data_IF_026606359141
#
_entry.id   IF_026606359141
#
_cell.length_a   1.000
_cell.length_b   1.000
_cell.length_c   1.000
_cell.angle_alpha   90.00
_cell.angle_beta   90.00
_cell.angle_gamma   90.00
#
_symmetry.space_group_name_H-M   'P 1'
#
loop_
_entity.id
_entity.type
_entity.pdbx_description
1 polymer ?
#
# COMPACT_ATOMS: atom_id res chain seq x y z
N UNK A 1 19.97 3.56 8.24
CA UNK A 1 19.39 4.68 7.91
C UNK A 1 18.36 4.13 8.73
N UNK A 2 17.93 5.59 9.31
CA UNK A 2 16.24 5.09 10.00
C UNK A 2 15.08 6.29 9.48
N UNK A 3 14.52 6.27 8.70
CA UNK A 3 13.24 6.56 8.43
C UNK A 3 12.77 7.14 8.61
N UNK A 4 12.01 8.50 9.16
CA UNK A 4 11.62 9.24 9.96
C UNK A 4 10.13 9.73 9.23
N UNK A 5 9.13 9.77 9.87
CA UNK A 5 8.06 10.22 9.48
C UNK A 5 7.55 11.51 8.68
N UNK A 6 8.64 12.15 9.08
CA UNK A 6 9.02 13.45 8.73
C UNK A 6 9.90 13.40 6.84
N UNK A 7 10.40 12.32 6.61
CA UNK A 7 11.07 11.89 5.60
C UNK A 7 10.24 11.13 4.84
N UNK A 8 8.71 11.16 4.95
CA UNK A 8 7.80 10.66 3.65
C UNK A 8 6.72 11.23 3.67
N UNK A 9 6.46 11.76 2.85
CA UNK A 9 5.82 12.86 2.10
C UNK A 9 4.02 11.72 1.84
N UNK A 10 3.00 12.58 1.90
CA UNK A 10 1.47 12.20 2.19
C UNK A 10 1.45 10.94 1.44
N UNK A 11 1.93 11.00 -0.30
CA UNK A 11 1.56 9.62 -0.72
C UNK A 11 3.04 8.73 -1.02
N UNK A 12 3.07 8.90 0.55
CA UNK A 12 4.27 7.60 0.71
C UNK A 12 5.80 7.98 -0.05
N UNK A 13 6.35 8.80 -0.92
CA UNK A 13 7.05 9.22 -1.51
C UNK A 13 8.03 9.29 -0.05
N UNK A 14 9.28 8.83 -0.47
CA UNK A 14 10.36 9.22 0.78
C UNK A 14 11.22 9.85 0.18
N UNK A 15 11.70 11.35 1.13
CA UNK A 15 12.43 12.16 0.77
C UNK A 15 14.43 11.80 0.99
N UNK A 16 15.08 11.96 0.51
CA UNK A 16 16.47 11.34 0.47
C UNK A 16 17.30 13.08 -0.15
N UNK A 17 17.78 13.39 1.21
CA UNK A 17 19.09 14.11 0.93
C UNK A 17 19.99 13.64 -0.44
N UNK A 18 20.02 14.75 -1.25
CA UNK A 18 20.93 14.43 -2.39
C UNK A 18 22.12 14.09 -2.10
N UNK A 19 23.05 14.22 -1.26
CA UNK A 19 24.26 13.85 -1.03
C UNK A 19 24.14 12.45 -0.63
N UNK A 20 23.08 11.77 -0.29
CA UNK A 20 23.31 10.58 -0.39
C UNK A 20 22.86 9.88 -1.28
N UNK A 21 22.72 10.09 -2.70
CA UNK A 21 22.85 9.52 -3.44
C UNK A 21 23.66 9.44 -4.33
N UNK A 22 24.93 8.52 -4.37
CA UNK A 22 26.30 8.78 -5.10
C UNK A 22 26.00 8.00 -6.51
N UNK A 23 24.68 7.83 -6.37
CA UNK A 23 24.68 6.58 -8.35
C UNK A 23 23.89 7.13 -9.31
N UNK A 24 24.39 7.41 -10.52
CA UNK A 24 23.55 7.66 -11.66
C UNK A 24 22.31 8.89 -11.63
N UNK A 25 22.65 10.16 -11.59
CA UNK A 25 21.49 11.28 -11.61
C UNK A 25 21.00 10.77 -12.82
N UNK A 26 21.42 10.46 -14.12
CA UNK A 26 21.22 9.82 -15.48
C UNK A 26 19.49 9.31 -15.39
N UNK A 27 20.02 8.18 -14.45
CA UNK A 27 19.08 6.96 -14.53
C UNK A 27 17.97 7.83 -13.89
N UNK A 28 17.85 8.12 -12.91
CA UNK A 28 16.68 8.68 -11.88
C UNK A 28 16.16 9.90 -12.37
N UNK A 29 16.50 10.61 -13.15
CA UNK A 29 16.53 11.87 -13.80
C UNK A 29 15.79 11.67 -15.35
N UNK A 30 16.38 10.95 -16.37
CA UNK A 30 15.88 10.42 -17.85
C UNK A 30 14.96 8.90 -17.76
N UNK A 31 15.04 8.51 -16.92
CA UNK A 31 14.04 7.00 -16.63
C UNK A 31 12.79 6.88 -15.50
N UNK A 32 13.14 7.52 -14.79
CA UNK A 32 12.25 7.34 -13.46
C UNK A 32 11.37 8.95 -13.52
N UNK A 33 12.10 9.99 -14.28
CA UNK A 33 11.42 11.33 -13.92
C UNK A 33 11.24 11.66 -12.86
N UNK A 34 12.31 11.59 -11.70
CA UNK A 34 12.54 11.90 -10.35
C UNK A 34 13.34 13.49 -10.65
N UNK A 35 12.60 14.25 -10.11
CA UNK A 35 13.48 15.88 -9.87
C UNK A 35 13.65 16.05 -8.74
N UNK A 36 15.06 17.05 -8.03
CA UNK A 36 15.76 17.03 -7.16
C UNK A 36 14.84 18.64 -6.93
N UNK A 37 14.54 18.63 -5.78
CA UNK A 37 13.42 20.13 -5.03
C UNK A 37 14.40 20.40 -3.79
N UNK A 38 15.00 21.56 -3.62
CA UNK A 38 15.22 21.63 -2.27
C UNK A 38 16.45 21.39 -1.81
N UNK A 39 17.36 20.44 -2.50
CA UNK A 39 18.55 19.72 -2.17
C UNK A 39 18.22 18.23 -1.53
N UNK A 40 16.67 17.96 -1.79
CA UNK A 40 16.41 16.68 -1.64
C UNK A 40 15.66 16.21 -3.17
N UNK A 41 15.73 14.71 -2.79
CA UNK A 41 15.10 13.78 -4.09
C UNK A 41 13.91 12.78 -3.45
N UNK A 42 13.00 12.79 -4.42
CA UNK A 42 11.82 11.87 -4.38
C UNK A 42 11.89 10.77 -4.26
N UNK A 43 11.33 9.77 -3.56
CA UNK A 43 11.47 8.25 -3.99
C UNK A 43 10.86 8.28 -5.51
N UNK A 44 9.48 8.75 -5.77
CA UNK A 44 8.50 8.60 -6.47
C UNK A 44 8.72 9.82 -8.00
N UNK A 45 9.15 9.13 -8.84
CA UNK A 45 8.94 10.12 -10.50
C UNK A 45 7.62 10.42 -11.29
N UNK A 46 7.33 11.43 -11.87
CA UNK A 46 6.45 10.80 -13.08
C UNK A 46 6.50 9.38 -13.52
N UNK A 47 6.76 8.70 -13.89
CA UNK A 47 7.10 7.42 -14.11
C UNK A 47 6.31 5.83 -13.26
N UNK A 48 6.48 6.34 -12.13
CA UNK A 48 5.62 5.80 -11.14
C UNK A 48 4.37 6.09 -11.21
N UNK A 49 3.38 7.48 -11.59
CA UNK A 49 2.26 7.40 -11.45
C UNK A 49 1.74 7.46 -13.25
N UNK A 50 2.78 7.05 -13.97
CA UNK A 50 2.01 7.03 -15.94
C UNK A 50 1.47 5.68 -15.82
N UNK A 51 0.12 5.61 -16.62
CA UNK A 51 -0.65 4.56 -16.95
C UNK A 51 0.16 3.88 -18.06
N UNK A 52 1.09 2.99 -17.65
CA UNK A 52 1.48 2.12 -18.78
C UNK A 52 0.78 0.66 -19.36
N UNK A 53 1.53 0.02 -20.66
CA UNK A 53 0.77 -0.92 -21.28
C UNK A 53 1.93 -2.16 -20.41
N UNK A 54 0.98 -3.17 -20.31
CA UNK A 54 2.17 -4.25 -19.62
C UNK A 54 3.23 -4.23 -19.97
N UNK A 55 3.35 -4.37 -21.04
CA UNK A 55 4.88 -4.40 -21.85
C UNK A 55 5.98 -3.69 -21.45
N UNK A 56 5.52 -2.36 -21.08
CA UNK A 56 6.34 -1.61 -21.01
C UNK A 56 6.72 -1.59 -19.32
N UNK A 57 6.26 -1.96 -18.60
CA UNK A 57 5.85 -2.22 -16.97
C UNK A 57 6.79 -3.11 -16.58
N UNK A 58 6.71 -4.39 -17.41
CA UNK A 58 7.09 -5.95 -17.34
C UNK A 58 9.23 -5.38 -17.93
N UNK A 59 8.99 -4.55 -19.05
CA UNK A 59 10.48 -4.16 -19.18
C UNK A 59 11.27 -2.95 -18.07
N UNK A 60 10.30 -2.31 -17.33
CA UNK A 60 10.70 -1.45 -16.46
C UNK A 60 11.35 -2.08 -15.19
N UNK A 61 10.26 -3.16 -14.39
CA UNK A 61 10.21 -4.05 -13.34
C UNK A 61 11.84 -5.19 -13.89
N UNK A 62 12.19 -5.18 -15.02
CA UNK A 62 12.78 -6.29 -15.16
C UNK A 62 14.54 -5.10 -15.13
N UNK A 63 14.35 -4.16 -15.45
CA UNK A 63 15.30 -2.94 -15.29
C UNK A 63 16.27 -2.57 -13.83
N UNK A 64 14.93 -2.50 -13.15
CA UNK A 64 15.14 -1.98 -11.82
C UNK A 64 15.73 -3.28 -11.07
N UNK A 65 15.05 -4.17 -10.95
CA UNK A 65 15.89 -5.65 -10.71
C UNK A 65 17.33 -5.45 -10.80
N UNK A 66 17.84 -5.59 -12.10
CA UNK A 66 19.12 -5.26 -12.51
C UNK A 66 20.09 -4.60 -11.73
N UNK A 67 19.34 -2.88 -11.76
CA UNK A 67 20.05 -1.59 -11.09
C UNK A 67 20.15 -1.72 -9.61
N UNK A 68 18.99 -2.90 -8.88
CA UNK A 68 18.87 -2.87 -8.02
C UNK A 68 20.27 -3.88 -7.15
N UNK A 69 20.47 -5.11 -8.20
CA UNK A 69 21.64 -5.77 -7.76
C UNK A 69 23.07 -5.36 -7.74
N UNK A 70 23.10 -4.71 -8.86
CA UNK A 70 24.20 -3.76 -9.16
C UNK A 70 24.75 -2.82 -8.11
N UNK A 71 23.78 -1.94 -7.54
CA UNK A 71 23.81 -0.79 -6.91
C UNK A 71 24.24 -1.10 -5.59
N UNK A 72 25.29 -0.56 -4.41
CA UNK A 72 25.07 -0.54 -3.37
C UNK A 72 24.41 0.80 -2.51
N UNK A 73 24.19 2.03 -3.34
CA UNK A 73 23.63 2.92 -2.75
C UNK A 73 22.32 2.94 -2.26
N UNK A 74 22.04 2.82 -0.85
CA UNK A 74 20.52 2.08 0.00
C UNK A 74 19.34 3.01 -0.62
N UNK A 75 19.50 4.32 -0.60
CA UNK A 75 18.64 5.40 -1.25
C UNK A 75 17.73 4.29 -2.32
N UNK A 76 18.87 4.64 -3.43
CA UNK A 76 18.63 4.00 -4.64
C UNK A 76 18.05 2.84 -4.71
N UNK A 77 18.54 2.07 -3.85
CA UNK A 77 18.28 0.66 -3.77
C UNK A 77 16.31 0.69 -3.38
N UNK A 78 16.17 1.24 -2.60
CA UNK A 78 14.76 1.61 -2.11
C UNK A 78 13.79 2.23 -3.05
N UNK A 79 14.07 3.26 -4.05
CA UNK A 79 13.39 3.91 -4.81
C UNK A 79 13.31 2.66 -5.92
N UNK A 80 14.49 1.74 -6.22
CA UNK A 80 14.02 0.71 -7.44
C UNK A 80 12.87 -0.08 -6.43
N UNK A 81 13.26 -0.68 -5.73
CA UNK A 81 12.29 -1.43 -4.83
C UNK A 81 11.04 -1.69 -4.80
N UNK A 82 10.65 -0.12 -4.79
CA UNK A 82 9.11 0.98 -4.52
C UNK A 82 8.53 0.39 -6.02
N UNK A 83 9.50 1.52 -7.45
CA UNK A 83 8.74 1.30 -8.62
C UNK A 83 8.56 -0.50 -8.82
N UNK A 84 9.66 -1.17 -8.52
CA UNK A 84 9.30 -2.49 -8.68
C UNK A 84 8.07 -3.30 -8.31
N UNK A 85 7.53 -3.32 -6.92
CA UNK A 85 6.72 -3.46 -6.20
C UNK A 85 5.42 -2.63 -6.79
N UNK A 86 5.26 -1.18 -7.37
CA UNK A 86 4.53 -1.14 -7.94
C UNK A 86 3.91 -1.58 -8.99
N UNK A 87 5.15 -1.82 -9.95
CA UNK A 87 4.93 -2.46 -11.23
C UNK A 87 4.41 -3.99 -11.01
N UNK A 88 5.32 -4.86 -10.54
CA UNK A 88 4.65 -6.11 -10.15
C UNK A 88 3.19 -5.66 -9.33
N UNK A 89 2.35 -5.35 -8.16
CA UNK A 89 0.84 -5.23 -8.10
C UNK A 89 -0.01 -5.08 -9.55
N UNK A 90 0.49 -3.83 -10.36
CA UNK A 90 -0.08 -4.12 -11.10
C UNK A 90 -0.03 -5.01 -12.30
N UNK A 91 0.63 -5.66 -12.74
CA UNK A 91 0.99 -6.60 -13.44
C UNK A 91 -0.07 -7.90 -12.89
N UNK A 92 0.31 -8.08 -11.51
CA UNK A 92 -1.03 -9.10 -10.65
C UNK A 92 -2.19 -8.78 -10.93
N UNK A 93 -2.62 -7.71 -10.61
CA UNK A 93 -4.10 -7.25 -10.60
C UNK A 93 -4.58 -7.46 -12.13
N UNK A 94 -4.00 -7.52 -13.69
CA UNK A 94 -3.86 -7.59 -14.67
C UNK A 94 -3.89 -9.40 -15.26
N UNK A 95 -3.38 -10.30 -14.44
CA UNK A 95 -3.11 -11.61 -14.33
C UNK A 95 -4.01 -12.09 -13.44
N UNK A 96 -4.69 -11.83 -12.33
CA UNK A 96 -5.65 -11.78 -11.73
C UNK A 96 -7.58 -11.41 -12.33
N UNK A 97 -7.55 -10.48 -13.41
CA UNK A 97 -8.60 -10.01 -14.61
C UNK A 97 -8.53 -11.16 -15.28
N UNK A 98 -7.49 -11.86 -15.83
CA UNK A 98 -7.52 -12.78 -17.15
C UNK A 98 -7.27 -14.14 -16.12
N UNK A 99 -7.39 -14.42 -15.47
CA UNK A 99 -7.04 -15.55 -14.22
C UNK A 99 -5.89 -16.59 -15.06
N UNK A 100 -4.77 -15.81 -14.86
CA UNK A 100 -3.49 -16.86 -15.40
C UNK A 100 -2.74 -17.16 -14.33
N UNK A 101 -3.48 -18.22 -13.65
CA UNK A 101 -3.26 -18.63 -12.27
C UNK A 101 -1.55 -19.00 -12.09
N UNK A 102 -1.03 -19.92 -13.24
CA UNK A 102 0.37 -20.41 -12.88
C UNK A 102 1.45 -18.71 -12.72
N UNK A 103 0.79 -17.76 -13.48
CA UNK A 103 1.95 -16.66 -13.35
C UNK A 103 1.16 -15.65 -12.04
N UNK A 104 -0.20 -15.66 -11.45
CA UNK A 104 -0.12 -15.33 -10.28
C UNK A 104 0.95 -15.62 -9.29
N UNK A 105 1.20 -16.75 -9.08
CA UNK A 105 1.35 -17.28 -7.88
C UNK A 105 3.24 -16.91 -7.70
N UNK A 106 3.83 -17.17 -8.56
CA UNK A 106 5.04 -16.41 -8.76
C UNK A 106 4.89 -15.18 -8.83
N UNK A 107 3.78 -14.06 -8.98
CA UNK A 107 4.10 -12.65 -9.09
C UNK A 107 3.87 -12.13 -7.38
N UNK A 108 2.61 -13.25 -6.57
CA UNK A 108 2.78 -13.04 -5.33
C UNK A 108 4.00 -13.02 -4.97
N UNK A 109 4.56 -14.13 -5.12
CA UNK A 109 5.97 -14.89 -3.94
C UNK A 109 7.34 -13.88 -4.23
N UNK A 110 7.16 -13.19 -5.61
CA UNK A 110 8.02 -11.85 -5.61
C UNK A 110 7.57 -10.44 -4.94
N UNK A 111 6.35 -10.32 -5.24
CA UNK A 111 5.90 -9.01 -4.67
C UNK A 111 6.16 -9.17 -2.99
N UNK A 112 5.95 -10.30 -2.16
CA UNK A 112 6.70 -10.96 -0.80
C UNK A 112 8.01 -11.01 -0.71
N UNK A 113 8.52 -10.83 -1.28
CA UNK A 113 10.77 -10.63 -1.56
C UNK A 113 10.50 -9.56 -1.24
N UNK A 114 9.69 -8.77 -2.48
CA UNK A 114 10.18 -6.98 -2.64
C UNK A 114 9.75 -6.52 -1.45
N UNK A 115 9.00 -6.74 -0.74
CA UNK A 115 8.00 -6.28 0.44
C UNK A 115 8.94 -6.54 1.46
N UNK A 116 9.41 -7.89 1.80
CA UNK A 116 10.63 -7.48 2.42
C UNK A 116 11.88 -7.32 2.83
N UNK A 117 12.31 -6.72 1.80
CA UNK A 117 13.69 -5.73 1.17
C UNK A 117 12.77 -4.40 1.87
N UNK A 118 11.64 -3.96 1.42
CA UNK A 118 11.32 -2.82 2.11
C UNK A 118 11.45 -2.49 3.47
N UNK A 119 10.44 -3.64 3.63
CA UNK A 119 10.23 -3.92 5.20
C UNK A 119 11.52 -3.15 5.94
N UNK A 120 12.91 -4.78 5.60
CA UNK A 120 13.90 -4.49 6.12
C UNK A 120 14.56 -2.80 5.90
N UNK A 121 14.33 -2.28 5.27
CA UNK A 121 14.83 -1.40 4.79
C UNK A 121 14.47 0.02 5.76
N UNK A 122 13.10 0.02 5.89
CA UNK A 122 12.22 0.61 6.94
C UNK A 122 12.79 0.55 8.46
N UNK A 123 12.98 -0.56 8.33
CA UNK A 123 13.06 -0.68 9.90
C UNK A 123 14.75 -0.88 10.23
N UNK A 124 15.33 -0.95 9.16
CA UNK A 124 16.73 -0.65 9.91
C UNK A 124 17.93 -2.00 9.19
N UNK A 125 17.44 -3.17 8.62
CA UNK A 125 17.68 -4.55 8.52
C UNK A 125 18.76 -4.02 7.29
N UNK A 126 19.27 -4.96 7.20
CA UNK A 126 20.16 -5.41 5.75
C UNK A 126 19.37 -5.85 4.81
N UNK A 127 19.99 -5.26 3.29
CA UNK A 127 18.66 -5.70 2.09
C UNK A 127 20.15 -6.67 1.71
N UNK A 128 19.14 -7.64 1.46
CA UNK A 128 20.03 -8.87 0.45
C UNK A 128 19.87 -8.64 -0.78
N UNK A 129 20.40 -9.77 -1.84
CA UNK A 129 20.05 -9.39 -3.39
C UNK A 129 18.71 -10.31 -3.47
N UNK A 130 18.40 -9.60 -4.97
CA UNK A 130 16.59 -10.19 -5.33
C UNK A 130 17.18 -11.59 -6.02
N UNK A 131 16.32 -12.31 -5.75
CA UNK A 131 16.33 -13.72 -6.45
C UNK A 131 16.01 -13.27 -8.10
N UNK A 132 16.22 -13.85 -9.27
CA UNK A 132 15.95 -13.88 -10.43
C UNK A 132 14.45 -13.84 -10.91
N UNK A 133 14.43 -13.19 -12.19
CA UNK A 133 13.11 -12.63 -12.85
C UNK A 133 13.31 -13.99 -13.86
N UNK A 134 12.70 -15.55 -13.50
CA UNK A 134 12.47 -16.54 -14.75
C UNK A 134 11.50 -16.46 -15.72
N UNK A 135 10.02 -15.65 -15.22
CA UNK A 135 9.20 -15.78 -16.17
C UNK A 135 8.91 -14.93 -17.50
N UNK A 136 8.11 -15.13 -17.98
CA UNK A 136 7.82 -14.42 -19.21
C UNK A 136 6.02 -13.88 -19.10
N UNK A 137 6.14 -12.72 -19.42
CA UNK A 137 4.57 -12.10 -19.04
C UNK A 137 3.65 -12.58 -20.58
N UNK A 138 2.41 -13.05 -20.71
CA UNK A 138 1.73 -13.54 -21.31
C UNK A 138 1.49 -12.11 -22.97
N UNK A 139 2.26 -12.89 -23.78
CA UNK A 139 2.20 -11.71 -24.78
C UNK A 139 1.39 -10.85 -25.48
N UNK A 140 -0.31 -11.60 -25.36
CA UNK A 140 -1.25 -11.44 -25.78
C UNK A 140 -2.14 -10.26 -24.77
N UNK A 141 -1.65 -10.49 -23.38
CA UNK A 141 -1.50 -8.98 -22.31
C UNK A 141 -0.69 -8.06 -22.75
N UNK A 142 0.75 -7.93 -23.58
CA UNK A 142 1.32 -6.81 -23.31
C UNK A 142 1.13 -5.86 -23.23
N UNK A 143 0.08 -5.47 -24.64
CA UNK A 143 -0.50 -4.35 -24.85
C UNK A 143 -2.01 -3.61 -23.97
N UNK A 144 -2.37 -4.65 -22.97
CA UNK A 144 -3.44 -3.86 -22.02
C UNK A 144 -2.94 -2.92 -20.74
N UNK A 145 -3.66 -1.55 -20.82
CA UNK A 145 -2.95 -0.62 -20.18
C UNK A 145 -3.38 -1.23 -18.83
N UNK A 146 -2.03 -0.60 -17.83
CA UNK A 146 -2.49 -0.94 -16.06
C UNK A 146 -3.05 -0.37 -15.63
N UNK A 147 -4.20 -0.26 -14.10
CA UNK A 147 -4.35 1.02 -13.62
C UNK A 147 -3.23 1.70 -12.92
N UNK A 148 -2.81 2.71 -12.81
CA UNK A 148 -2.48 3.21 -12.00
C UNK A 148 -2.28 2.98 -10.45
N UNK A 149 -1.54 3.04 -9.60
CA UNK A 149 -1.81 2.61 -8.29
C UNK A 149 -1.14 3.57 -7.20
N UNK A 150 -2.20 4.54 -6.22
CA UNK A 150 -2.40 5.57 -5.70
C UNK A 150 -2.72 5.45 -3.86
N UNK A 151 -3.77 4.65 -4.14
CA UNK A 151 -4.62 4.93 -2.78
C UNK A 151 -3.55 3.45 -2.43
N UNK A 152 -3.26 3.04 -1.04
CA UNK A 152 -2.83 1.84 -0.72
C UNK A 152 -0.88 1.77 -0.28
N UNK A 153 -0.13 2.70 -1.04
CA UNK A 153 1.22 2.14 -1.72
C UNK A 153 2.11 3.04 -0.77
N UNK A 154 1.54 3.91 0.47
CA UNK A 154 1.91 3.77 1.69
C UNK A 154 2.69 3.16 2.45
N UNK A 155 3.61 2.84 2.15
CA UNK A 155 4.81 1.30 2.71
C UNK A 155 4.88 2.03 4.48
N UNK A 156 5.36 3.07 4.66
CA UNK A 156 5.48 3.40 5.95
C UNK A 156 4.17 3.48 6.72
N UNK A 157 3.48 4.06 6.24
CA UNK A 157 1.85 3.80 6.85
C UNK A 157 1.62 2.27 6.90
N UNK A 158 1.60 1.64 6.03
CA UNK A 158 1.49 0.22 5.94
C UNK A 158 2.01 -0.19 7.27
N UNK A 159 3.10 0.05 7.41
CA UNK A 159 4.13 -1.06 8.30
C UNK A 159 3.57 -0.58 9.99
N UNK A 160 3.38 0.46 9.96
CA UNK A 160 3.16 1.28 11.16
C UNK A 160 1.79 0.53 11.86
N UNK A 161 1.22 0.42 10.83
CA UNK A 161 -0.67 -0.32 11.15
C UNK A 161 -0.26 -1.25 11.34
N UNK A 162 0.63 -2.47 10.54
CA UNK A 162 0.60 -3.58 10.54
C UNK A 162 1.24 -3.88 12.02
N UNK A 163 2.40 -3.20 12.38
CA UNK A 163 3.21 -3.68 13.53
C UNK A 163 2.20 -3.68 14.60
N UNK A 164 1.48 -3.18 15.03
CA UNK A 164 0.05 -2.96 16.13
C UNK A 164 -0.57 -4.11 16.02
N UNK A 165 -0.80 -5.03 14.68
CA UNK A 165 -1.69 -5.97 14.23
C UNK A 165 -1.50 -7.02 15.05
N UNK A 166 -1.58 -8.51 15.72
CA UNK A 166 -1.48 -9.44 16.11
C UNK A 166 -1.37 -10.20 14.75
N UNK A 167 0.09 -11.08 14.62
CA UNK A 167 0.22 -11.91 13.92
C UNK A 167 -0.69 -13.31 13.11
N UNK A 168 -1.11 -13.08 11.83
CA UNK A 168 -1.88 -14.29 11.53
C UNK A 168 -1.13 -15.00 10.70
N UNK A 169 -1.37 -16.59 10.84
CA UNK A 169 -0.48 -17.68 9.98
C UNK A 169 -1.03 -17.12 7.92
N UNK A 170 -1.75 -16.88 7.43
CA UNK A 170 -2.15 -15.74 6.59
C UNK A 170 -2.70 -14.23 6.52
N UNK A 171 -2.11 -13.56 5.35
CA UNK A 171 -2.97 -12.81 4.87
C UNK A 171 -3.46 -12.60 3.75
N UNK A 172 -4.64 -12.26 3.42
CA UNK A 172 -5.41 -12.48 2.49
C UNK A 172 -5.60 -10.98 1.79
N UNK A 173 -4.64 -10.42 1.20
CA UNK A 173 -5.39 -8.88 0.50
C UNK A 173 -6.11 -8.77 -0.25
N UNK A 174 -7.04 -7.70 -0.40
CA UNK A 174 -7.68 -7.60 -1.42
C UNK A 174 -6.88 -6.28 -2.40
N UNK A 175 -7.06 -6.78 -3.43
CA UNK A 175 -6.66 -6.66 -4.94
C UNK A 175 -7.81 -5.69 -5.30
N UNK A 176 -7.71 -4.43 -5.79
CA UNK A 176 -6.58 -3.87 -5.86
C UNK A 176 -5.53 -2.93 -4.82
N UNK A 177 -6.72 -2.24 -4.01
CA UNK A 177 -6.19 -0.85 -3.07
C UNK A 177 -4.98 -1.85 -1.89
N UNK A 178 -5.70 -3.13 -1.52
CA UNK A 178 -5.11 -3.82 0.11
C UNK A 178 -3.34 -4.67 -0.74
N UNK A 179 -3.59 -4.40 -1.96
CA UNK A 179 -2.20 -5.33 -2.34
C UNK A 179 -0.77 -4.92 -1.33
N UNK A 180 -0.44 -3.87 -1.46
CA UNK A 180 0.71 -3.52 -0.96
C UNK A 180 0.50 -3.69 0.78
N UNK A 181 -0.15 -3.17 1.55
CA UNK A 181 -0.22 -3.22 2.45
C UNK A 181 -0.64 -4.60 2.94
N UNK A 182 -1.50 -5.78 2.57
CA UNK A 182 -1.15 -7.14 2.62
C UNK A 182 0.26 -7.78 2.41
N UNK A 183 1.13 -7.29 1.52
CA UNK A 183 2.14 -7.84 1.35
C UNK A 183 3.36 -7.18 2.06
N UNK A 184 3.10 -5.96 2.81
CA UNK A 184 4.00 -5.43 3.78
C UNK A 184 3.61 -5.97 5.43
N UNK A 185 2.05 -6.64 5.43
CA UNK A 185 2.16 -7.26 6.55
C UNK A 185 2.52 -8.55 6.48
N UNK A 186 2.82 -9.67 5.58
CA UNK A 186 3.07 -10.63 5.41
C UNK A 186 4.46 -10.64 5.32
N UNK A 187 5.68 -9.40 5.29
CA UNK A 187 6.41 -8.95 4.85
C UNK A 187 6.95 -9.40 6.40
N UNK A 188 6.49 -8.53 7.08
CA UNK A 188 6.29 -8.12 8.55
C UNK A 188 6.35 -9.38 9.94
N UNK A 189 5.18 -10.18 9.45
CA UNK A 189 4.61 -10.78 10.97
C UNK A 189 5.06 -12.29 10.01
N UNK A 190 5.78 -12.39 9.06
CA UNK A 190 6.33 -14.10 8.08
C UNK A 190 4.99 -14.80 7.65
N UNK A 191 3.79 -14.43 7.24
CA UNK A 191 2.70 -14.98 6.85
C UNK A 191 2.74 -15.28 5.81
N UNK A 192 2.35 -16.10 5.64
CA UNK A 192 1.78 -16.23 4.22
C UNK A 192 0.93 -15.55 3.09
N UNK A 193 1.28 -14.84 2.43
CA UNK A 193 0.36 -13.88 1.36
C UNK A 193 -0.64 -14.46 0.72
N UNK A 194 -1.78 -14.35 0.53
CA UNK A 194 -2.85 -14.85 -0.33
C UNK A 194 -3.61 -13.36 -0.66
N UNK A 195 -4.27 -13.54 -2.06
CA UNK A 195 -4.87 -12.64 -2.72
C UNK A 195 -6.37 -13.05 -3.23
N UNK A 196 -7.28 -11.80 -3.20
CA UNK A 196 -8.82 -11.62 -3.71
C UNK A 196 -8.70 -10.75 -4.45
N UNK A 197 -10.03 -11.15 -5.48
CA UNK A 197 -10.63 -9.76 -6.21
C UNK A 197 -11.79 -9.13 -6.62
N UNK A 198 -12.30 -9.20 -5.62
CA UNK A 198 -13.96 -9.03 -5.17
C UNK A 198 -14.20 -7.64 -5.58
N UNK A 199 -14.70 -7.42 -6.99
CA UNK A 199 -15.02 -6.39 -7.10
C UNK A 199 -16.27 -5.63 -6.56
N UNK A 200 -16.56 -4.36 -5.88
CA UNK A 200 -17.49 -3.58 -5.91
C UNK A 200 -17.99 -2.54 -6.48
N UNK A 201 -16.65 -1.87 -7.31
CA UNK A 201 -16.23 -0.74 -8.32
C UNK A 201 -16.16 -0.95 -9.69
N UNK A 202 -15.65 -1.97 -9.79
CA UNK A 202 -15.40 -2.49 -11.47
C UNK A 202 -16.05 -2.98 -11.98
N UNK A 203 -16.08 -2.82 -12.82
CA UNK A 203 -16.84 -3.66 -14.04
C UNK A 203 -17.33 -5.13 -13.76
N UNK A 204 -18.24 -6.04 -13.04
CA UNK A 204 -19.40 -6.91 -13.11
C UNK A 204 -18.65 -7.91 -14.00
N UNK A 205 -18.04 -8.22 -14.80
CA UNK A 205 -17.29 -9.07 -15.79
C UNK A 205 -16.26 -9.72 -15.93
N UNK A 206 -15.28 -8.81 -14.41
CA UNK A 206 -14.03 -9.36 -14.14
C UNK A 206 -14.15 -10.25 -12.61
N UNK A 207 -15.16 -10.41 -11.99
CA UNK A 207 -15.54 -11.13 -10.72
C UNK A 207 -15.12 -12.31 -10.65
N UNK A 208 -13.56 -12.29 -9.62
CA UNK A 208 -13.25 -14.23 -9.31
C UNK A 208 -13.89 -14.11 -7.58
N UNK A 209 -14.29 -15.46 -7.54
CA UNK A 209 -14.29 -15.70 -6.00
C UNK A 209 -12.94 -16.82 -6.09
N UNK A 210 -11.88 -16.68 -6.22
CA UNK A 210 -10.38 -17.09 -6.12
C UNK A 210 -9.82 -16.64 -5.42
N UNK A 211 -9.50 -17.62 -4.25
CA UNK A 211 -8.31 -17.19 -3.59
C UNK A 211 -7.03 -17.75 -4.37
N UNK A 212 -6.09 -16.64 -4.49
CA UNK A 212 -4.70 -16.76 -5.24
C UNK A 212 -3.85 -16.99 -4.61
N UNK A 213 -2.42 -18.13 -4.41
CA UNK A 213 -1.72 -18.21 -3.64
C UNK A 213 -1.52 -19.68 -3.14
N UNK A 214 -0.52 -19.84 -2.18
CA UNK A 214 -0.28 -21.24 -1.61
C UNK A 214 -2.05 -21.55 -0.79
N UNK A 215 -2.03 -22.81 -1.09
CA UNK A 215 -2.84 -23.67 -0.28
C UNK A 215 -3.04 -23.40 1.35
N UNK A 216 -4.86 -22.88 1.68
CA UNK A 216 -5.03 -22.77 2.75
C UNK A 216 -6.12 -23.52 3.73
N UNK A 217 -5.31 -24.08 4.97
CA UNK A 217 -6.02 -25.04 5.86
C UNK A 217 -6.92 -24.60 6.83
N UNK A 218 -8.54 -24.94 6.91
CA UNK A 218 -9.44 -24.77 7.78
C UNK A 218 -8.96 -24.22 9.19
N UNK A 219 -7.83 -25.08 9.23
CA UNK A 219 -6.98 -24.85 11.11
C UNK A 219 -6.43 -23.27 11.01
N UNK A 220 -6.41 -22.73 10.03
CA UNK A 220 -5.23 -21.79 9.94
C UNK A 220 -5.75 -20.06 10.29
N UNK A 221 -4.80 -19.36 11.18
CA UNK A 221 -5.24 -18.26 11.70
C UNK A 221 -5.43 -17.28 10.25
N UNK A 222 -5.94 -16.42 9.88
CA UNK A 222 -6.29 -15.94 8.76
C UNK A 222 -6.46 -14.35 8.83
N UNK A 223 -6.66 -13.45 8.14
CA UNK A 223 -6.71 -11.59 8.45
C UNK A 223 -7.05 -11.51 7.23
N UNK A 224 -7.84 -10.77 6.78
CA UNK A 224 -8.33 -10.26 5.41
C UNK A 224 -7.88 -8.98 5.73
N UNK A 225 -7.11 -8.35 4.59
CA UNK A 225 -6.47 -6.69 4.63
C UNK A 225 -6.91 -6.17 4.04
N UNK A 226 -6.77 -4.71 3.62
CA UNK A 226 -7.72 -3.64 2.77
C UNK A 226 -6.74 -2.49 3.19
N UNK A 227 -6.53 -1.63 1.94
CA UNK A 227 -6.11 -0.30 1.95
C UNK A 227 -6.63 0.85 2.76
N UNK A 228 -7.82 0.35 2.73
CA UNK A 228 -9.08 1.45 3.26
C UNK A 228 -10.67 0.88 3.45
N UNK A 229 -10.90 1.00 4.38
CA UNK A 229 -12.46 0.21 4.45
C UNK A 229 -13.65 2.03 4.88
N UNK A 230 -14.61 2.17 3.84
CA UNK A 230 -15.67 2.45 4.12
C UNK A 230 -16.90 2.04 4.03
N UNK A 231 -17.24 1.03 3.30
CA UNK A 231 -18.51 0.30 3.90
C UNK A 231 -18.55 -0.86 4.26
N UNK A 232 -17.22 -1.24 4.19
CA UNK A 232 -16.80 -2.57 4.51
C UNK A 232 -17.03 -4.19 3.81
N UNK A 233 -18.01 -3.32 2.99
CA UNK A 233 -18.76 -4.54 1.94
C UNK A 233 -17.27 -5.43 1.13
N UNK A 234 -16.57 -4.80 1.13
CA UNK A 234 -15.47 -6.28 -0.25
C UNK A 234 -14.60 -7.06 1.37
N UNK A 235 -14.27 -5.93 2.44
CA UNK A 235 -13.97 -7.24 3.45
C UNK A 235 -14.90 -8.59 4.00
N UNK A 236 -16.50 -7.90 4.44
CA UNK A 236 -17.63 -8.53 4.27
C UNK A 236 -17.42 -9.85 3.14
N UNK A 237 -17.80 -9.54 2.22
CA UNK A 237 -17.87 -10.60 0.80
C UNK A 237 -16.14 -11.53 0.23
N UNK A 238 -15.20 -10.91 1.29
CA UNK A 238 -13.97 -11.62 1.58
C UNK A 238 -14.48 -12.98 2.56
N UNK A 239 -14.56 -12.23 3.60
CA UNK A 239 -14.96 -13.11 4.97
C UNK A 239 -15.97 -14.11 4.83
N UNK A 240 -16.72 -13.90 4.04
CA UNK A 240 -17.93 -14.59 3.70
C UNK A 240 -17.39 -15.35 2.58
N UNK A 241 -16.83 -15.38 1.30
CA UNK A 241 -16.53 -16.58 0.76
C UNK A 241 -15.34 -17.67 1.33
N UNK A 242 -14.26 -16.63 1.96
CA UNK A 242 -13.25 -17.90 3.01
C UNK A 242 -14.28 -18.60 3.91
N UNK A 243 -15.27 -18.17 4.43
CA UNK A 243 -16.28 -19.25 5.23
C UNK A 243 -16.44 -19.71 4.46
N UNK A 244 -17.58 -19.74 3.33
CA UNK A 244 -18.27 -20.52 2.48
C UNK A 244 -17.14 -21.70 1.63
N UNK A 245 -16.30 -21.12 0.95
CA UNK A 245 -15.67 -22.13 -0.11
C UNK A 245 -14.37 -22.84 1.08
N UNK A 246 -14.02 -22.48 2.21
CA UNK A 246 -12.70 -22.90 2.75
C UNK A 246 -13.18 -22.78 4.39
N UNK A 247 -14.38 -23.11 4.82
CA UNK A 247 -14.50 -23.00 6.35
C UNK A 247 -13.83 -22.17 7.36
N UNK A 248 -13.51 -21.37 6.55
CA UNK A 248 -12.19 -20.16 7.33
C UNK A 248 -13.17 -18.76 8.31
N UNK A 249 -13.27 -18.81 9.23
CA UNK A 249 -13.91 -17.54 10.09
C UNK A 249 -12.50 -16.41 10.22
N UNK A 250 -12.17 -15.79 8.91
CA UNK A 250 -11.03 -14.89 8.86
C UNK A 250 -11.58 -13.65 9.60
N UNK A 251 -10.24 -13.06 10.21
CA UNK A 251 -10.66 -11.75 11.12
C UNK A 251 -10.50 -10.13 9.52
N UNK A 252 -11.05 -9.43 10.12
CA UNK A 252 -10.86 -8.18 9.04
C UNK A 252 -10.00 -7.04 9.12
N UNK A 253 -9.35 -6.42 8.59
CA UNK A 253 -8.56 -5.30 8.79
C UNK A 253 -8.53 -4.22 7.99
N UNK A 254 -8.95 -3.19 7.65
CA UNK A 254 -8.22 -2.01 7.03
C UNK A 254 -6.82 -1.07 7.46
N UNK A 255 -6.18 -0.58 6.44
CA UNK A 255 -5.11 0.01 6.90
C UNK A 255 -5.55 1.70 7.32
N UNK A 256 -6.28 2.31 6.72
CA UNK A 256 -7.64 3.02 6.73
C UNK A 256 -8.87 3.21 7.03
N UNK A 257 -9.62 4.00 7.93
CA UNK A 257 -10.99 4.05 7.30
C UNK A 257 -11.27 5.22 6.63
N UNK A 258 -12.55 5.63 6.03
CA UNK A 258 -12.91 6.24 5.14
C UNK A 258 -13.67 7.59 5.63
N UNK A 259 -12.85 8.06 6.49
CA UNK A 259 -13.53 9.25 7.58
C UNK A 259 -14.39 9.74 6.81
N UNK A 260 -14.06 10.69 5.83
CA UNK A 260 -14.89 11.64 5.26
C UNK A 260 -16.41 10.46 4.89
N UNK A 261 -16.51 9.81 4.42
CA UNK A 261 -18.02 9.10 3.82
C UNK A 261 -18.49 8.57 5.43
N UNK A 262 -17.96 8.57 6.95
CA UNK A 262 -18.38 8.55 8.19
C UNK A 262 -18.80 10.08 8.60
N UNK A 263 -18.47 10.46 8.35
CA UNK A 263 -18.86 12.18 8.48
C UNK A 263 -19.75 12.38 7.94
N UNK A 264 -20.20 12.61 6.62
CA UNK A 264 -21.11 12.54 5.50
C UNK A 264 -22.07 12.07 6.22
N UNK A 265 -22.19 10.66 6.60
CA UNK A 265 -23.28 9.82 6.84
C UNK A 265 -23.38 10.07 8.40
N UNK A 266 -22.67 9.97 9.33
CA UNK A 266 -23.14 10.36 10.81
C UNK A 266 -22.87 11.74 11.05
N UNK A 267 -22.15 12.49 10.84
CA UNK A 267 -22.16 14.15 11.21
C UNK A 267 -23.22 14.74 10.50
N UNK A 268 -23.19 14.15 9.40
CA UNK A 268 -24.34 15.67 8.42
C UNK A 268 -25.23 14.75 7.31
N UNK A 269 -25.47 13.68 8.26
CA UNK A 269 -26.93 13.03 7.68
C UNK A 269 -27.02 12.73 6.85
N UNK A 270 -25.93 12.59 5.42
CA UNK A 270 -26.04 12.25 4.62
C UNK A 270 -26.90 10.97 4.10
N UNK A 271 -27.66 10.19 3.15
CA UNK A 271 -28.21 9.12 2.86
C UNK A 271 -26.94 7.85 2.25
N UNK A 272 -26.38 7.60 3.11
CA UNK A 272 -25.15 7.19 2.43
C UNK A 272 -24.94 5.64 3.44
N UNK A 273 -24.42 4.37 2.98
CA UNK A 273 -24.29 3.55 4.00
C UNK A 273 -22.59 3.49 4.39
N UNK A 274 -22.60 4.02 5.90
CA UNK A 274 -20.79 3.73 6.03
C UNK A 274 -20.94 2.71 7.24
N UNK A 275 -19.21 1.95 6.92
CA UNK A 275 -19.18 0.70 7.70
C UNK A 275 -19.48 0.77 9.54
N UNK A 276 -19.84 -0.34 10.31
CA UNK A 276 -19.91 -0.25 11.30
C UNK A 276 -18.33 -0.48 11.91
N UNK A 277 -17.75 0.48 12.72
CA UNK A 277 -16.42 0.15 13.05
C UNK A 277 -16.58 -0.66 13.78
N UNK A 278 -17.13 -1.56 14.79
CA UNK A 278 -17.11 -2.31 16.18
C UNK A 278 -16.92 -3.80 14.94
N UNK A 279 -17.40 -3.74 13.86
CA UNK A 279 -17.23 -5.08 12.52
C UNK A 279 -15.79 -5.29 12.42
N UNK A 280 -14.44 -3.95 12.61
CA UNK A 280 -13.37 -4.46 12.16
C UNK A 280 -12.60 -5.41 13.20
N UNK A 281 -11.89 -6.07 12.89
CA UNK A 281 -10.92 -6.19 13.97
C UNK A 281 -9.69 -5.89 14.66
N UNK A 282 -9.49 -5.25 13.41
CA UNK A 282 -8.32 -4.18 13.51
C UNK A 282 -8.26 -2.89 12.54
N UNK A 283 -8.37 -1.35 13.45
CA UNK A 283 -8.41 -0.26 12.09
C UNK A 283 -7.29 0.33 12.66
N UNK A 284 -6.25 0.73 11.98
CA UNK A 284 -5.50 1.84 12.29
C UNK A 284 -6.01 2.97 12.86
N UNK A 285 -5.44 4.25 13.71
CA UNK A 285 -5.93 5.52 13.73
C UNK A 285 -5.57 6.69 12.57
N UNK A 286 -5.02 5.75 11.81
CA UNK A 286 -3.73 7.12 10.93
C UNK A 286 -5.13 7.15 9.46
N UNK A 287 -4.78 8.34 8.91
CA UNK A 287 -5.06 8.29 7.73
C UNK A 287 -4.57 9.54 6.88
N UNK A 288 -4.09 9.38 5.71
CA UNK A 288 -3.87 10.67 4.83
C UNK A 288 -4.62 10.62 3.17
N UNK A 289 -6.08 10.17 3.39
CA UNK A 289 -6.35 10.43 2.06
C UNK A 289 -6.63 12.09 1.94
N UNK A 290 -7.33 12.37 3.37
CA UNK A 290 -7.66 14.10 3.11
C UNK A 290 -6.64 15.03 2.77
N UNK A 291 -5.63 15.04 2.03
CA UNK A 291 -4.46 16.16 1.82
C UNK A 291 -5.12 16.59 0.44
N UNK A 292 -5.37 15.96 -0.59
CA UNK A 292 -5.57 16.78 -1.36
C UNK A 292 -6.85 17.94 -1.81
N UNK A 293 -7.98 17.31 -0.55
CA UNK A 293 -8.82 18.36 0.32
C UNK A 293 -7.97 19.81 1.01
N UNK A 294 -7.18 19.07 1.71
CA UNK A 294 -6.55 20.09 2.52
C UNK A 294 -5.61 21.07 1.69
N UNK A 295 -5.15 20.58 0.66
CA UNK A 295 -4.70 21.15 -0.44
C UNK A 295 -5.24 22.47 -0.88
N UNK A 296 -6.62 21.53 -1.54
CA UNK A 296 -7.62 22.63 -1.83
C UNK A 296 -7.72 24.05 -0.72
N UNK A 297 -8.08 23.49 -0.22
CA UNK A 297 -8.56 24.64 1.37
C UNK A 297 -7.08 25.25 1.98
N UNK A 298 -6.31 24.98 1.77
CA UNK A 298 -4.92 25.86 2.07
C UNK A 298 -4.34 26.65 0.17
N UNK A 299 -4.85 26.01 -0.53
CA UNK A 299 -4.47 26.82 -1.69
C UNK A 299 -5.74 28.17 -1.81
N UNK A 300 -6.74 28.02 -1.17
CA UNK A 300 -7.60 29.16 -1.14
C UNK A 300 -6.75 30.51 -0.66
N UNK A 301 -5.49 30.18 0.07
CA UNK A 301 -4.44 31.52 -0.03
C UNK A 301 -3.77 31.70 -1.39
N UNK A 302 -4.04 32.14 -2.23
CA UNK A 302 -2.92 32.64 -3.42
C UNK A 302 -1.73 33.25 -2.87
N UNK A 303 -0.74 32.59 -2.87
CA UNK A 303 0.81 32.88 -2.99
C UNK A 303 1.25 31.86 -1.84
N UNK A 304 1.50 30.67 -1.89
CA UNK A 304 2.70 29.65 -1.35
C UNK A 304 3.03 28.41 -2.20
N UNK A 305 4.33 28.40 -2.37
CA UNK A 305 4.85 27.34 -2.38
C UNK A 305 5.17 26.05 -1.86
N UNK A 306 4.29 24.88 -2.34
CA UNK A 306 4.20 23.76 -2.25
C UNK A 306 4.49 23.68 -0.57
N UNK A 307 3.49 24.16 0.28
CA UNK A 307 3.92 23.80 1.75
C UNK A 307 3.99 22.19 2.53
N UNK A 308 5.07 21.86 2.60
CA UNK A 308 5.56 20.37 2.93
C UNK A 308 4.52 20.03 4.33
N UNK A 309 3.60 18.97 4.32
CA UNK A 309 3.04 18.65 5.16
C UNK A 309 4.10 18.21 6.20
N UNK A 310 4.23 18.75 7.72
CA UNK A 310 5.14 18.04 8.94
C UNK A 310 4.66 17.00 9.54
N UNK A 311 5.59 16.25 10.47
CA UNK A 311 4.61 15.33 11.02
C UNK A 311 3.80 15.59 12.00
N UNK A 312 4.31 16.81 13.08
CA UNK A 312 3.54 17.71 13.68
C UNK A 312 1.67 18.15 12.89
N UNK A 313 1.56 18.14 11.55
CA UNK A 313 1.00 18.85 11.33
C UNK A 313 -0.35 17.46 10.88
N UNK A 314 0.71 16.56 10.43
CA UNK A 314 -0.23 14.97 10.58
C UNK A 314 -0.53 14.48 11.47
N UNK A 315 0.15 14.36 12.83
CA UNK A 315 -0.52 14.45 13.61
C UNK A 315 -1.61 14.89 14.41
N UNK A 316 -1.54 15.90 14.32
CA UNK A 316 -2.56 16.81 14.80
C UNK A 316 -4.04 16.88 13.96
N UNK A 317 -4.03 16.65 12.76
CA UNK A 317 -4.68 16.68 11.76
C UNK A 317 -5.41 15.33 12.32
N UNK A 318 -4.39 14.27 12.18
CA UNK A 318 -5.13 12.69 12.79
C UNK A 318 -5.97 13.08 14.48
N UNK A 319 -5.51 13.53 15.13
CA UNK A 319 -6.08 14.00 16.08
C UNK A 319 -7.43 14.77 16.18
N UNK A 320 -7.45 15.64 15.22
CA UNK A 320 -8.79 16.29 15.05
C UNK A 320 -9.82 15.47 14.66
N UNK A 321 -9.06 14.55 13.52
CA UNK A 321 -10.09 13.73 12.98
C UNK A 321 -10.45 12.32 13.80
N UNK A 322 -9.49 12.02 15.12
CA UNK A 322 -10.07 11.18 15.54
C UNK A 322 -10.93 11.56 16.94
N UNK A 323 -10.75 13.01 17.73
CA UNK A 323 -11.33 13.68 18.26
C UNK A 323 -12.99 13.43 17.51
N UNK A 324 -13.27 14.18 16.42
CA UNK A 324 -14.47 14.12 15.78
C UNK A 324 -15.52 13.00 15.53
N UNK A 325 -14.08 11.71 15.71
CA UNK A 325 -14.76 10.11 15.57
C UNK A 325 -15.21 10.15 16.81
N UNK A 326 -14.48 10.43 18.10
CA UNK A 326 -15.22 10.06 19.37
C UNK A 326 -16.73 10.98 19.85
N UNK A 327 -16.03 12.44 19.09
CA UNK A 327 -17.86 12.73 19.22
C UNK A 327 -19.03 12.31 18.46
N UNK A 328 -18.54 11.22 17.70
CA UNK A 328 -19.56 11.13 16.82
C UNK A 328 -20.02 9.27 17.83
N UNK A 329 -19.32 8.62 18.96
CA UNK A 329 -19.74 8.05 19.13
C UNK A 329 -19.14 6.70 18.78
N UNK A 330 -17.88 7.12 18.04
CA UNK A 330 -16.78 5.29 17.63
C UNK A 330 -16.18 5.29 18.60
N UNK A 331 -15.91 4.05 18.75
CA UNK A 331 -14.87 4.00 19.63
C UNK A 331 -13.13 3.92 19.03
N UNK A 332 -12.36 5.11 19.40
CA UNK A 332 -10.62 4.40 18.78
C UNK A 332 -9.84 3.87 19.75
N UNK A 333 -8.81 2.94 18.71
CA UNK A 333 -7.97 2.40 19.58
C UNK A 333 -6.89 3.71 19.85
N UNK A 334 -6.57 3.55 21.18
CA UNK A 334 -5.99 4.39 21.81
C UNK A 334 -4.46 4.76 21.42
N UNK A 335 -4.48 6.39 20.60
CA UNK A 335 -3.75 7.08 20.41
C UNK A 335 -3.00 7.19 20.99
N UNK A 336 -3.07 7.10 22.00
CA UNK A 336 -1.69 7.34 23.55
C UNK A 336 -0.63 6.24 23.30
N UNK A 337 -0.88 5.31 22.61
CA UNK A 337 0.23 4.11 22.35
C UNK A 337 1.29 4.55 21.17
N UNK A 338 0.45 5.22 20.17
CA UNK A 338 1.06 5.96 18.86
C UNK A 338 2.26 6.69 19.22
N UNK A 339 1.76 8.26 20.54
CA UNK A 339 2.53 8.85 20.64
C UNK A 339 3.93 8.53 21.32
N UNK A 340 4.48 7.58 22.14
CA UNK A 340 5.08 6.80 23.06
C UNK A 340 5.93 6.06 22.16
N UNK A 341 5.58 5.36 21.25
CA UNK A 341 6.67 4.64 19.82
C UNK A 341 7.39 5.57 19.39
N UNK A 342 7.30 6.63 19.38
CA UNK A 342 8.05 7.64 18.42
C UNK A 342 8.62 9.01 18.56
N UNK A 343 8.54 9.57 20.02
CA UNK A 343 8.89 10.60 20.58
C UNK A 343 10.39 10.33 20.99
N UNK A 344 11.04 8.93 20.83
CA UNK A 344 12.01 8.36 21.16
C UNK A 344 12.92 8.44 19.84
#
# INVERSE_FOLDING_TARGET
MHIRLSDVGILGDVRFPKNLIIADDGFLERHLNIKIMDGFLLSRGKRYYSELICNDLVMDVKKYHNEYNTTNCLPYKYILLDHALNGMVRLLDILASFNEVKLINYYIDKIKELSVLIVNFFIGKRLSSLSDYSMDFPKYLGLKKTRTYLEGDNHLLSLLSVMQMPASSVCVGVLFGGAVSASIYSAYHHSQLNYVKLSCYDDASFNSENLWGAEINSNTSVLILDDNCGTGKTLTLAQQMLKNNYQINAKIAAIELHWEKLLRVKGYRHQDVVFDTGSLDYLTPLSVRHHHLLNQLVTKNEHITMHQTSVKEWVEYSQIILSLLADLGEVTPDLEQFKNAWIR
#
